data_IF_397105774917
#
_entry.id   IF_397105774917
#
_cell.length_a   1.000
_cell.length_b   1.000
_cell.length_c   1.000
_cell.angle_alpha   90.00
_cell.angle_beta   90.00
_cell.angle_gamma   90.00
#
_symmetry.space_group_name_H-M   'P 1'
#
loop_
_entity.id
_entity.type
_entity.pdbx_description
1 polymer ?
#
# COMPACT_ATOMS: atom_id res chain seq x y z
N UNK A 1 -51.76 -4.10 52.74
CA UNK A 1 -51.70 -4.96 53.22
C UNK A 1 -50.73 -6.30 53.47
N UNK A 2 -49.53 -6.87 54.05
CA UNK A 2 -49.29 -7.96 54.15
C UNK A 2 -50.04 -9.54 53.73
N UNK A 3 -49.29 -10.60 53.67
CA UNK A 3 -48.33 -11.21 54.29
C UNK A 3 -47.89 -12.30 52.77
N UNK A 4 -46.72 -12.95 52.56
CA UNK A 4 -46.11 -13.28 52.63
C UNK A 4 -45.91 -14.96 53.40
N UNK A 5 -45.80 -16.15 52.86
CA UNK A 5 -45.25 -17.69 53.39
C UNK A 5 -44.44 -18.16 52.26
N UNK A 6 -43.39 -18.37 51.68
CA UNK A 6 -42.44 -19.24 52.14
C UNK A 6 -42.87 -20.76 52.88
N UNK A 7 -42.73 -21.67 52.38
CA UNK A 7 -42.01 -23.01 52.53
C UNK A 7 -41.24 -23.85 51.06
N UNK A 8 -40.29 -24.34 51.72
CA UNK A 8 -39.50 -25.37 50.89
C UNK A 8 -39.86 -26.74 51.22
N UNK A 9 -39.71 -27.85 50.41
CA UNK A 9 -40.02 -29.10 50.89
C UNK A 9 -38.51 -29.73 49.96
N UNK A 10 -37.62 -30.08 50.57
CA UNK A 10 -36.30 -31.19 50.07
C UNK A 10 -36.94 -32.86 50.13
N UNK A 11 -36.93 -33.51 49.18
CA UNK A 11 -36.85 -35.00 49.59
C UNK A 11 -35.72 -35.46 48.09
N UNK A 12 -34.64 -35.67 48.94
CA UNK A 12 -33.37 -36.30 48.10
C UNK A 12 -34.12 -37.86 47.90
N UNK A 13 -33.94 -38.58 46.95
CA UNK A 13 -33.52 -40.17 46.67
C UNK A 13 -32.62 -40.19 45.26
N UNK A 14 -30.99 -40.30 46.11
CA UNK A 14 -30.57 -41.40 46.14
C UNK A 14 -29.74 -42.20 44.54
N UNK A 15 -28.86 -42.17 44.50
CA UNK A 15 -27.49 -42.82 43.33
C UNK A 15 -28.70 -44.00 42.88
N UNK A 16 -28.24 -43.80 41.64
CA UNK A 16 -27.88 -45.22 40.88
C UNK A 16 -27.00 -44.75 39.71
N UNK A 17 -25.80 -45.47 40.24
CA UNK A 17 -24.79 -45.56 38.76
C UNK A 17 -25.31 -46.57 37.69
N UNK A 18 -24.74 -46.20 36.96
CA UNK A 18 -24.42 -46.76 35.77
C UNK A 18 -23.64 -45.71 34.84
N UNK A 19 -22.64 -46.31 35.14
CA UNK A 19 -20.98 -45.69 34.52
C UNK A 19 -21.32 -46.53 33.07
N UNK A 20 -21.97 -46.02 31.82
CA UNK A 20 -21.51 -45.97 30.66
C UNK A 20 -20.12 -45.76 30.21
N UNK A 21 -19.21 -46.76 29.94
CA UNK A 21 -18.24 -46.27 29.31
C UNK A 21 -18.42 -45.09 28.12
N UNK A 22 -17.88 -43.92 28.20
CA UNK A 22 -17.65 -43.11 27.13
C UNK A 22 -17.05 -44.04 25.78
N UNK A 23 -18.02 -44.02 24.37
CA UNK A 23 -16.98 -44.69 23.25
C UNK A 23 -15.81 -44.16 23.44
N UNK A 24 -14.85 -45.32 22.94
CA UNK A 24 -13.52 -44.68 22.36
C UNK A 24 -13.67 -43.69 21.24
N UNK A 25 -12.73 -42.50 22.18
CA UNK A 25 -12.43 -41.22 20.86
C UNK A 25 -11.57 -41.87 19.76
N UNK A 26 -12.05 -42.07 18.54
CA UNK A 26 -11.59 -42.41 17.96
C UNK A 26 -10.34 -41.79 17.09
N UNK A 27 -9.08 -41.92 17.33
CA UNK A 27 -7.90 -40.78 17.22
C UNK A 27 -8.02 -40.96 15.35
N UNK A 28 -8.95 -40.42 14.95
CA UNK A 28 -9.60 -39.82 13.81
C UNK A 28 -8.15 -38.68 13.21
N UNK A 29 -6.66 -39.07 13.11
CA UNK A 29 -5.63 -38.11 12.96
C UNK A 29 -6.38 -36.97 12.22
N UNK A 30 -5.37 -35.89 12.59
CA UNK A 30 -6.11 -34.49 11.80
C UNK A 30 -6.13 -34.50 10.79
N UNK A 31 -6.94 -34.42 10.40
CA UNK A 31 -7.28 -33.82 8.82
C UNK A 31 -6.21 -32.68 8.47
N UNK A 32 -5.86 -32.57 7.43
CA UNK A 32 -4.07 -31.62 7.13
C UNK A 32 -5.08 -30.15 6.93
N UNK A 33 -4.75 -29.23 7.76
CA UNK A 33 -5.39 -28.08 7.62
C UNK A 33 -4.80 -27.38 6.51
N UNK A 34 -5.99 -26.97 5.24
CA UNK A 34 -5.49 -25.58 4.87
C UNK A 34 -4.42 -25.43 4.48
N UNK A 35 -3.72 -26.08 2.72
CA UNK A 35 -3.11 -25.74 2.15
C UNK A 35 -2.39 -24.04 2.28
N UNK A 36 -1.19 -24.03 2.87
CA UNK A 36 -0.80 -22.43 3.57
C UNK A 36 -0.94 -22.00 1.50
N UNK A 37 -1.42 -20.95 1.45
CA UNK A 37 -1.71 -20.09 0.59
C UNK A 37 -0.37 -19.38 0.69
N UNK A 38 0.75 -19.47 0.34
CA UNK A 38 2.29 -18.74 0.32
C UNK A 38 1.48 -17.27 0.07
N UNK A 39 1.92 -16.94 1.60
CA UNK A 39 1.29 -15.23 1.59
C UNK A 39 2.75 -14.58 0.82
N UNK A 40 1.78 -14.14 -0.37
CA UNK A 40 1.93 -13.04 -1.49
C UNK A 40 2.36 -11.80 -1.20
N UNK A 41 2.74 -11.70 0.04
CA UNK A 41 3.40 -10.09 0.77
C UNK A 41 5.26 -10.61 0.66
N UNK A 42 5.78 -11.72 0.53
CA UNK A 42 6.99 -12.21 0.38
C UNK A 42 7.08 -11.97 -1.38
N UNK A 43 8.41 -10.53 -1.48
CA UNK A 43 8.55 -10.34 -2.28
C UNK A 43 9.61 -10.96 -3.37
N UNK A 44 9.32 -11.12 -4.52
CA UNK A 44 9.53 -11.98 -5.81
C UNK A 44 11.32 -12.50 -5.87
N UNK A 45 11.77 -13.55 -5.44
CA UNK A 45 13.29 -14.35 -5.70
C UNK A 45 14.01 -13.43 -6.63
N UNK A 46 13.23 -13.17 -8.11
CA UNK A 46 13.76 -12.46 -9.41
C UNK A 46 13.01 -12.64 -10.24
N UNK A 47 13.56 -12.22 -11.64
CA UNK A 47 12.63 -12.63 -12.79
C UNK A 47 12.34 -14.24 -13.44
N UNK A 48 12.02 -13.96 -13.77
CA UNK A 48 12.15 -15.60 -14.53
C UNK A 48 11.89 -15.37 -16.43
N UNK A 49 12.37 -17.13 -16.37
CA UNK A 49 12.24 -17.31 -18.20
C UNK A 49 10.92 -17.78 -18.31
N UNK A 50 10.23 -17.90 -17.34
CA UNK A 50 8.67 -18.46 -17.50
C UNK A 50 7.54 -17.32 -17.95
N UNK A 51 6.54 -17.55 -19.18
CA UNK A 51 5.27 -16.55 -19.16
C UNK A 51 4.07 -17.59 -19.54
N UNK A 52 3.10 -17.55 -19.02
CA UNK A 52 1.95 -17.67 -19.22
C UNK A 52 1.29 -17.74 -20.41
N UNK A 53 0.81 -18.18 -21.30
CA UNK A 53 0.25 -17.27 -22.81
C UNK A 53 -1.31 -18.19 -22.59
N UNK A 54 -1.99 -16.64 -23.18
CA UNK A 54 -3.26 -17.76 -23.39
C UNK A 54 -3.92 -16.59 -24.63
N UNK A 55 -3.84 -17.35 -25.56
CA UNK A 55 -4.02 -16.52 -26.81
C UNK A 55 -3.00 -15.40 -26.92
N UNK A 56 -3.72 -14.29 -27.17
CA UNK A 56 -2.69 -13.05 -26.93
C UNK A 56 -2.01 -12.30 -25.85
N UNK A 57 -2.63 -12.39 -24.61
CA UNK A 57 -2.30 -12.13 -23.52
C UNK A 57 -0.89 -13.35 -22.75
N UNK A 58 -0.45 -12.48 -22.50
CA UNK A 58 1.15 -12.72 -21.71
C UNK A 58 0.76 -12.88 -20.16
N UNK A 59 1.20 -13.64 -19.48
CA UNK A 59 1.60 -13.08 -17.89
C UNK A 59 3.28 -13.85 -17.55
N UNK A 60 3.60 -12.59 -17.29
CA UNK A 60 4.94 -12.96 -17.24
C UNK A 60 4.81 -13.67 -15.63
N UNK A 61 5.86 -14.52 -15.25
CA UNK A 61 5.97 -15.21 -13.89
C UNK A 61 7.62 -14.60 -13.37
N UNK A 62 7.27 -14.70 -12.06
CA UNK A 62 8.53 -14.47 -11.13
C UNK A 62 8.21 -15.78 -10.19
N UNK A 63 10.01 -15.79 -9.84
CA UNK A 63 9.85 -17.19 -9.04
C UNK A 63 9.67 -16.28 -7.45
N UNK A 64 8.59 -17.14 -6.78
CA UNK A 64 8.56 -16.79 -4.89
C UNK A 64 9.42 -17.39 -4.21
N UNK A 65 9.26 -18.68 -4.56
CA UNK A 65 9.66 -19.75 -3.41
C UNK A 65 10.72 -21.18 -3.92
N UNK A 66 11.32 -22.06 -3.43
CA UNK A 66 12.21 -22.96 -4.05
C UNK A 66 11.30 -24.34 -3.64
N UNK A 67 11.29 -25.63 -4.44
CA UNK A 67 11.59 -25.71 -5.34
C UNK A 67 10.78 -25.29 -6.41
N UNK A 68 11.30 -23.89 -6.83
CA UNK A 68 10.56 -23.74 -8.39
C UNK A 68 8.78 -23.29 -8.47
N UNK A 69 8.49 -22.26 -7.46
CA UNK A 69 6.96 -21.81 -7.19
C UNK A 69 7.23 -20.43 -7.86
N UNK A 70 6.25 -20.73 -8.76
CA UNK A 70 5.87 -19.44 -9.72
C UNK A 70 4.30 -18.82 -9.62
N UNK A 71 4.52 -17.01 -9.85
CA UNK A 71 2.95 -16.60 -9.99
C UNK A 71 3.18 -15.06 -10.91
N UNK A 72 2.40 -15.04 -10.92
CA UNK A 72 2.35 -14.16 -12.01
C UNK A 72 1.18 -13.40 -12.20
N UNK A 73 0.56 -12.03 -12.81
CA UNK A 73 -0.42 -11.21 -12.85
C UNK A 73 -0.76 -10.31 -14.03
N UNK A 74 -1.44 -10.07 -14.75
CA UNK A 74 -1.78 -9.24 -15.89
C UNK A 74 -3.57 -8.66 -15.52
N UNK A 75 -3.71 -7.21 -15.98
CA UNK A 75 -4.79 -6.61 -16.08
C UNK A 75 -5.27 -6.62 -16.95
N UNK A 76 -6.73 -7.23 -17.66
CA UNK A 76 -7.36 -6.72 -19.07
C UNK A 76 -8.64 -6.44 -18.88
N UNK A 77 -9.32 -6.08 -20.24
CA UNK A 77 -10.43 -5.58 -20.06
C UNK A 77 -11.71 -7.00 -20.05
N UNK A 78 -13.20 -6.55 -19.90
CA UNK A 78 -13.76 -7.83 -19.22
C UNK A 78 -14.34 -8.49 -20.95
N UNK A 79 -14.41 -7.57 -21.84
CA UNK A 79 -14.63 -8.06 -23.29
C UNK A 79 -13.44 -8.48 -23.66
N UNK A 80 -11.94 -8.78 -23.81
CA UNK A 80 -11.06 -8.93 -23.97
C UNK A 80 -10.96 -10.44 -23.31
N UNK A 81 -11.16 -10.40 -21.82
CA UNK A 81 -11.17 -11.87 -21.49
C UNK A 81 -12.41 -12.68 -21.94
N UNK A 82 -13.36 -12.25 -22.15
CA UNK A 82 -14.63 -13.05 -22.79
C UNK A 82 -14.07 -14.03 -23.99
N UNK A 83 -13.46 -12.77 -24.93
CA UNK A 83 -12.65 -14.11 -25.91
C UNK A 83 -11.43 -14.35 -25.84
N UNK A 84 -10.54 -14.16 -24.87
CA UNK A 84 -9.49 -14.83 -24.38
C UNK A 84 -10.11 -16.57 -24.46
N UNK A 85 -11.18 -16.22 -23.62
CA UNK A 85 -11.52 -17.47 -22.84
C UNK A 85 -11.65 -18.75 -23.47
N UNK A 86 -11.57 -18.61 -24.79
CA UNK A 86 -12.33 -19.40 -26.14
C UNK A 86 -10.48 -20.15 -26.88
N UNK A 87 -9.51 -19.40 -26.71
CA UNK A 87 -7.93 -19.20 -27.25
C UNK A 87 -7.24 -20.26 -26.58
N UNK A 88 -6.03 -20.89 -26.74
CA UNK A 88 -5.22 -21.90 -26.33
C UNK A 88 -4.35 -21.42 -25.27
N UNK A 89 -4.14 -21.89 -24.33
CA UNK A 89 -3.78 -21.78 -23.12
C UNK A 89 -2.48 -22.08 -23.04
N UNK A 90 -1.00 -21.72 -22.72
CA UNK A 90 0.03 -22.64 -22.97
C UNK A 90 1.40 -22.07 -21.90
N UNK A 91 2.41 -22.60 -21.07
CA UNK A 91 3.00 -22.62 -20.64
C UNK A 91 4.02 -22.26 -21.18
N UNK A 92 5.40 -21.20 -21.08
CA UNK A 92 6.17 -20.82 -22.18
C UNK A 92 7.79 -20.83 -20.97
N UNK A 93 8.86 -21.51 -22.13
CA UNK A 93 10.16 -21.84 -21.52
C UNK A 93 11.09 -20.64 -22.02
N UNK A 94 11.43 -19.41 -22.28
CA UNK A 94 11.99 -18.83 -23.57
C UNK A 94 11.43 -18.97 -25.00
N UNK A 95 10.16 -18.51 -24.88
CA UNK A 95 9.35 -19.19 -26.19
C UNK A 95 9.19 -20.42 -26.79
N UNK A 96 9.30 -21.60 -25.66
CA UNK A 96 9.22 -23.05 -26.10
C UNK A 96 8.24 -23.25 -25.09
N UNK A 97 6.77 -24.22 -25.72
CA UNK A 97 5.76 -24.73 -25.42
C UNK A 97 6.70 -25.52 -24.12
N UNK A 98 6.00 -25.71 -22.80
CA UNK A 98 6.35 -26.77 -21.70
C UNK A 98 5.01 -27.87 -22.25
N UNK A 99 5.64 -29.25 -21.96
CA UNK A 99 3.78 -29.94 -21.13
C UNK A 99 4.16 -29.68 -20.09
N UNK A 100 3.05 -28.90 -19.70
CA UNK A 100 2.27 -28.57 -18.42
C UNK A 100 0.67 -28.81 -18.66
N UNK A 101 0.27 -29.50 -17.50
CA UNK A 101 -1.02 -29.22 -17.16
C UNK A 101 -1.72 -28.15 -16.43
N UNK A 102 -3.00 -27.63 -16.62
CA UNK A 102 -3.52 -26.55 -16.19
C UNK A 102 -4.50 -27.49 -14.86
N UNK A 103 -3.90 -26.95 -13.44
CA UNK A 103 -4.39 -28.58 -12.67
C UNK A 103 -5.75 -27.44 -11.97
N UNK A 104 -6.29 -26.08 -12.05
CA UNK A 104 -7.22 -25.51 -12.17
C UNK A 104 -7.40 -24.30 -12.41
N UNK A 105 -8.42 -23.80 -12.96
CA UNK A 105 -8.86 -22.51 -12.87
C UNK A 105 -9.87 -22.27 -12.14
N UNK A 106 -9.80 -21.08 -11.05
CA UNK A 106 -11.08 -20.53 -10.34
C UNK A 106 -10.99 -18.80 -10.80
N UNK A 107 -12.35 -18.48 -10.41
CA UNK A 107 -12.85 -17.06 -10.43
C UNK A 107 -12.69 -16.98 -8.62
N UNK A 108 -11.90 -15.51 -8.10
CA UNK A 108 -12.60 -14.70 -6.84
C UNK A 108 -13.31 -13.97 -7.45
N UNK A 109 -14.61 -13.56 -7.28
CA UNK A 109 -15.17 -13.10 -7.07
C UNK A 109 -14.91 -11.33 -6.04
N UNK A 110 -15.09 -10.11 -6.48
CA UNK A 110 -14.70 -8.97 -5.74
C UNK A 110 -16.02 -9.34 -4.48
N UNK A 111 -17.00 -9.34 -4.88
CA UNK A 111 -18.35 -9.45 -4.45
C UNK A 111 -18.21 -10.99 -3.25
N UNK A 112 -17.73 -11.49 -2.43
CA UNK A 112 -17.95 -13.05 -1.77
C UNK A 112 -19.17 -13.79 -2.39
N UNK A 113 -20.36 -13.33 -3.29
CA UNK A 113 -21.65 -13.99 -3.76
C UNK A 113 -20.97 -14.67 -5.15
N UNK A 114 -21.09 -15.99 -4.80
CA UNK A 114 -20.94 -16.83 -6.13
C UNK A 114 -19.82 -17.24 -6.47
N UNK A 115 -19.02 -17.05 -6.02
CA UNK A 115 -17.15 -18.36 -6.23
C UNK A 115 -17.72 -19.47 -7.30
N UNK A 116 -17.18 -19.79 -8.32
CA UNK A 116 -16.88 -20.90 -9.03
C UNK A 116 -15.07 -21.53 -9.05
N UNK A 117 -15.58 -22.28 -9.37
CA UNK A 117 -13.95 -23.05 -9.45
C UNK A 117 -14.23 -24.42 -10.37
N UNK A 118 -13.30 -25.05 -11.24
CA UNK A 118 -12.80 -25.75 -12.29
C UNK A 118 -11.60 -26.40 -11.56
N UNK A 119 -11.69 -27.44 -11.16
CA UNK A 119 -10.85 -28.68 -11.12
C UNK A 119 -10.88 -29.68 -12.00
N UNK A 120 -9.70 -29.88 -12.56
CA UNK A 120 -9.68 -31.33 -13.97
C UNK A 120 -10.66 -32.30 -13.51
N UNK A 121 -10.82 -33.01 -14.78
CA UNK A 121 -10.72 -32.68 -16.14
C UNK A 121 -11.55 -31.82 -17.40
N UNK A 122 -11.39 -31.04 -17.46
CA UNK A 122 -12.22 -30.42 -18.35
C UNK A 122 -11.31 -29.51 -19.35
N UNK A 123 -10.02 -30.74 -19.78
CA UNK A 123 -8.82 -29.50 -20.63
C UNK A 123 -8.44 -30.59 -21.64
N UNK A 124 -8.90 -30.29 -23.44
CA UNK A 124 -8.20 -31.22 -23.66
C UNK A 124 -7.07 -30.21 -25.18
N UNK A 125 -6.23 -30.66 -24.78
CA UNK A 125 -4.73 -29.75 -25.89
C UNK A 125 -5.08 -28.51 -25.44
N UNK A 126 -4.71 -28.23 -24.37
CA UNK A 126 -4.56 -26.56 -23.83
C UNK A 126 -5.68 -25.48 -24.31
N UNK A 127 -7.17 -26.38 -24.02
CA UNK A 127 -8.52 -25.26 -24.45
C UNK A 127 -9.00 -25.75 -23.40
N UNK A 128 -10.26 -24.79 -22.70
CA UNK A 128 -11.45 -25.35 -21.92
C UNK A 128 -12.16 -25.74 -22.46
N UNK A 129 -13.05 -26.64 -21.86
CA UNK A 129 -14.41 -27.16 -22.33
C UNK A 129 -15.47 -26.51 -22.05
N UNK A 130 -16.33 -26.57 -23.61
CA UNK A 130 -17.05 -25.81 -24.00
C UNK A 130 -18.16 -25.06 -22.92
N UNK A 131 -18.61 -25.82 -21.73
CA UNK A 131 -19.61 -25.41 -20.96
C UNK A 131 -18.43 -24.66 -19.96
N UNK A 132 -17.19 -24.98 -19.45
CA UNK A 132 -16.31 -23.62 -19.11
C UNK A 132 -16.34 -22.36 -19.40
N UNK A 133 -16.17 -22.55 -20.70
CA UNK A 133 -15.92 -21.76 -22.07
C UNK A 133 -17.67 -20.23 -21.55
N UNK A 134 -18.51 -21.28 -21.33
CA UNK A 134 -20.07 -20.63 -21.37
C UNK A 134 -20.15 -19.86 -20.06
N UNK A 135 -19.18 -20.87 -18.75
CA UNK A 135 -19.50 -20.52 -17.45
C UNK A 135 -18.69 -18.67 -17.15
N UNK A 136 -17.52 -19.07 -17.51
CA UNK A 136 -16.56 -17.75 -17.37
C UNK A 136 -17.42 -16.59 -18.54
N UNK A 137 -17.78 -16.99 -20.00
CA UNK A 137 -18.17 -15.75 -20.40
C UNK A 137 -19.22 -15.24 -19.85
N UNK A 138 -20.30 -15.76 -19.13
CA UNK A 138 -21.66 -15.12 -18.14
C UNK A 138 -21.44 -14.62 -17.08
N UNK A 139 -20.38 -15.73 -16.23
CA UNK A 139 -19.98 -15.31 -14.62
C UNK A 139 -19.28 -13.94 -14.61
N UNK A 140 -18.34 -14.06 -15.32
CA UNK A 140 -17.35 -12.93 -14.88
C UNK A 140 -17.77 -11.39 -15.20
N UNK A 141 -17.24 -11.03 -14.17
CA UNK A 141 -17.64 -9.59 -14.11
C UNK A 141 -16.18 -8.45 -13.73
N UNK A 142 -16.46 -7.14 -14.17
CA UNK A 142 -15.32 -6.39 -13.64
C UNK A 142 -15.02 -6.61 -12.09
N UNK A 143 -13.60 -6.45 -11.83
CA UNK A 143 -13.01 -6.75 -11.00
C UNK A 143 -13.14 -7.86 -10.45
N UNK A 144 -13.44 -8.96 -10.68
CA UNK A 144 -13.37 -10.50 -11.16
C UNK A 144 -11.69 -10.66 -11.02
N UNK A 145 -11.21 -12.10 -10.25
CA UNK A 145 -9.74 -12.31 -10.26
C UNK A 145 -9.64 -13.62 -10.87
N UNK A 146 -9.39 -14.16 -12.22
CA UNK A 146 -9.15 -15.31 -12.58
C UNK A 146 -7.59 -15.92 -12.49
N UNK A 147 -7.73 -16.95 -11.25
CA UNK A 147 -6.06 -17.72 -11.18
C UNK A 147 -6.45 -18.99 -12.07
N UNK A 148 -5.08 -19.48 -12.29
CA UNK A 148 -4.97 -20.40 -13.20
C UNK A 148 -3.69 -21.09 -12.35
N UNK A 149 -3.32 -22.43 -11.90
CA UNK A 149 -2.22 -23.24 -11.48
C UNK A 149 -2.11 -24.41 -12.94
N UNK A 150 -0.45 -23.94 -12.55
CA UNK A 150 -0.39 -24.97 -13.65
C UNK A 150 0.52 -26.05 -12.97
N UNK A 151 0.89 -27.40 -12.78
CA UNK A 151 2.57 -28.11 -12.86
C UNK A 151 2.81 -28.34 -14.43
N UNK A 152 4.15 -28.83 -14.55
CA UNK A 152 4.83 -29.36 -15.38
C UNK A 152 5.58 -30.83 -14.68
N UNK A 153 5.19 -31.96 -14.69
CA UNK A 153 6.06 -33.14 -14.19
C UNK A 153 7.49 -33.11 -14.49
N UNK A 154 7.68 -33.03 -15.85
CA UNK A 154 8.99 -32.94 -16.85
C UNK A 154 9.96 -31.77 -15.96
N UNK A 155 9.67 -31.03 -15.94
CA UNK A 155 10.57 -29.88 -15.66
C UNK A 155 10.81 -29.43 -13.92
N UNK A 156 10.01 -30.36 -12.89
CA UNK A 156 9.38 -30.20 -12.04
C UNK A 156 8.80 -28.83 -11.36
N UNK A 157 7.88 -27.96 -12.48
CA UNK A 157 7.58 -26.55 -12.32
C UNK A 157 5.84 -26.40 -11.46
N UNK A 158 5.96 -25.64 -10.55
CA UNK A 158 4.45 -25.66 -10.12
C UNK A 158 4.46 -23.73 -10.34
N UNK A 159 2.89 -23.44 -11.20
CA UNK A 159 3.11 -22.41 -11.42
C UNK A 159 1.38 -22.04 -10.06
N UNK A 160 1.49 -21.60 -9.26
CA UNK A 160 0.90 -21.71 -7.89
C UNK A 160 -0.03 -20.58 -8.00
N UNK A 161 -0.20 -19.61 -8.75
CA UNK A 161 -0.63 -18.42 -9.17
C UNK A 161 -0.58 -17.41 -10.04
N UNK A 162 -0.87 -17.88 -11.35
CA UNK A 162 -1.53 -17.15 -12.43
C UNK A 162 -2.40 -16.43 -12.46
N UNK A 163 -2.48 -15.05 -12.40
CA UNK A 163 -3.94 -14.22 -12.12
C UNK A 163 -3.98 -13.40 -13.69
N UNK A 164 -5.38 -13.50 -13.57
CA UNK A 164 -5.97 -12.52 -14.87
C UNK A 164 -6.61 -11.62 -14.31
N UNK A 165 -6.34 -10.20 -13.36
CA UNK A 165 -7.05 -9.37 -12.68
C UNK A 165 -8.05 -8.81 -14.05
N UNK A 166 -9.50 -8.86 -14.20
CA UNK A 166 -10.63 -8.71 -15.05
C UNK A 166 -10.73 -6.56 -14.42
N UNK A 167 -10.39 -5.78 -15.29
CA UNK A 167 -10.38 -4.48 -14.86
C UNK A 167 -11.98 -3.87 -14.92
N UNK A 168 -12.01 -3.01 -13.69
CA UNK A 168 -12.97 -2.37 -13.54
C UNK A 168 -12.46 -1.10 -13.38
N UNK A 169 -13.75 -0.29 -14.25
CA UNK A 169 -13.50 1.50 -14.60
C UNK A 169 -13.52 2.00 -13.50
N UNK A 170 -14.59 1.13 -12.88
CA UNK A 170 -15.26 1.57 -11.69
C UNK A 170 -14.40 1.53 -10.25
N UNK A 171 -13.21 0.78 -10.17
CA UNK A 171 -12.00 0.48 -9.02
C UNK A 171 -11.40 1.91 -8.44
N UNK A 172 -11.79 2.02 -7.34
CA UNK A 172 -11.50 3.25 -6.73
C UNK A 172 -9.22 2.99 -6.74
N UNK A 173 -8.83 4.26 -7.25
CA UNK A 173 -7.30 3.71 -7.58
C UNK A 173 -6.95 3.85 -6.24
N UNK A 174 -5.98 2.85 -6.11
CA UNK A 174 -5.18 2.82 -4.68
C UNK A 174 -3.65 3.18 -4.90
N UNK A 175 -2.95 4.43 -3.89
CA UNK A 175 -2.21 5.00 -4.20
C UNK A 175 -0.73 4.10 -3.89
N UNK A 176 0.33 3.48 -4.48
CA UNK A 176 1.26 2.88 -4.99
C UNK A 176 2.12 3.35 -2.78
N UNK A 177 2.21 3.71 -2.90
CA UNK A 177 2.12 4.48 -1.03
C UNK A 177 1.85 5.31 -0.20
N UNK A 178 1.35 4.21 0.59
CA UNK A 178 -0.14 4.91 1.70
C UNK A 178 0.55 6.00 2.58
N UNK A 179 0.70 6.76 2.93
CA UNK A 179 0.57 8.54 3.85
C UNK A 179 0.04 8.40 4.55
N UNK A 180 1.07 8.19 5.58
CA UNK A 180 0.75 7.79 7.23
C UNK A 180 0.03 8.46 7.96
N UNK A 181 -1.15 8.29 9.04
CA UNK A 181 -2.15 8.62 9.31
C UNK A 181 -1.49 9.52 10.29
N UNK A 182 -1.50 10.69 11.16
CA UNK A 182 -1.22 11.53 11.79
C UNK A 182 -0.88 10.75 13.14
N UNK A 183 0.10 11.03 14.11
CA UNK A 183 0.18 10.84 15.16
C UNK A 183 -0.22 12.32 16.46
N UNK A 184 -1.01 11.95 16.79
CA UNK A 184 -1.71 13.45 17.91
C UNK A 184 -1.18 13.22 18.89
N UNK A 185 -0.77 11.70 19.60
CA UNK A 185 -0.25 11.58 20.69
C UNK A 185 1.65 11.36 20.43
N UNK A 186 2.04 12.13 20.71
CA UNK A 186 3.72 12.16 20.64
C UNK A 186 4.11 13.20 21.46
N UNK A 187 5.00 12.54 22.31
CA UNK A 187 6.27 13.04 22.93
C UNK A 187 6.81 14.39 22.20
N UNK A 188 7.20 15.14 22.17
CA UNK A 188 8.05 15.93 22.00
C UNK A 188 9.57 15.81 22.10
N UNK A 189 10.20 16.24 21.35
CA UNK A 189 11.51 15.43 21.67
C UNK A 189 12.40 17.02 21.14
N UNK A 190 13.86 17.01 21.76
CA UNK A 190 15.06 18.29 21.64
C UNK A 190 16.10 17.82 20.92
N UNK A 191 15.67 16.54 20.08
CA UNK A 191 17.29 15.89 19.71
C UNK A 191 16.26 15.15 18.45
N UNK A 192 17.23 14.98 17.02
CA UNK A 192 16.50 14.06 15.59
C UNK A 192 17.44 13.00 15.40
N UNK A 193 17.78 12.20 14.94
CA UNK A 193 19.01 11.39 14.42
C UNK A 193 18.53 10.83 13.13
N UNK A 194 18.64 10.96 11.62
CA UNK A 194 18.97 10.56 10.39
C UNK A 194 20.00 9.56 10.38
N UNK A 195 19.18 8.73 9.84
CA UNK A 195 20.08 7.52 8.81
C UNK A 195 19.89 7.52 7.48
N UNK A 196 20.66 7.79 6.77
CA UNK A 196 20.61 7.68 5.09
C UNK A 196 21.25 6.61 4.72
N UNK A 197 20.57 5.36 3.97
CA UNK A 197 21.58 4.31 3.21
C UNK A 197 22.70 5.27 2.03
N UNK A 198 24.23 4.76 2.74
CA UNK A 198 25.09 5.23 1.81
C UNK A 198 26.01 7.14 2.64
N UNK A 199 24.89 7.53 3.38
CA UNK A 199 25.38 8.85 3.77
C UNK A 199 25.77 8.65 5.50
N UNK A 200 26.13 9.59 5.87
CA UNK A 200 27.00 9.83 7.38
C UNK A 200 25.60 10.17 7.86
N UNK A 201 25.17 9.61 9.08
CA UNK A 201 24.35 9.75 9.97
C UNK A 201 24.20 11.41 10.41
N UNK A 202 22.98 12.21 10.22
CA UNK A 202 22.94 13.69 10.97
C UNK A 202 22.61 12.97 12.31
N UNK A 203 22.64 13.97 13.32
CA UNK A 203 22.05 14.60 14.40
C UNK A 203 21.44 16.02 14.37
N UNK A 204 19.72 16.11 14.46
CA UNK A 204 19.47 17.50 14.86
C UNK A 204 19.46 17.55 16.03
N UNK A 205 19.60 18.95 16.81
CA UNK A 205 19.84 19.33 18.11
C UNK A 205 19.94 20.39 18.68
N UNK A 206 19.62 21.17 19.60
CA UNK A 206 20.01 22.10 20.52
C UNK A 206 21.27 22.46 21.34
N UNK A 207 21.96 22.41 21.14
CA UNK A 207 23.71 22.06 21.63
C UNK A 207 23.96 23.02 23.18
N UNK A 208 22.93 24.37 23.18
CA UNK A 208 22.66 24.80 24.30
C UNK A 208 21.46 25.00 25.05
N UNK A 209 20.81 23.77 24.82
CA UNK A 209 20.19 23.63 25.59
C UNK A 209 20.37 22.37 26.52
N UNK A 210 20.36 22.90 27.89
CA UNK A 210 20.19 21.90 28.82
C UNK A 210 19.83 20.37 28.43
N UNK A 211 18.52 20.40 28.44
CA UNK A 211 18.25 19.27 28.64
C UNK A 211 18.53 18.13 27.92
N UNK A 212 19.26 18.60 26.68
CA UNK A 212 19.82 17.58 25.30
C UNK A 212 20.92 17.47 25.92
N UNK A 213 21.73 18.27 26.64
CA UNK A 213 23.05 18.29 26.67
C UNK A 213 24.08 16.78 26.81
N UNK A 214 23.33 16.28 27.74
CA UNK A 214 23.90 14.76 27.64
C UNK A 214 23.85 13.90 26.29
N UNK A 215 22.89 14.27 25.16
CA UNK A 215 23.09 13.70 23.79
C UNK A 215 23.80 14.42 23.18
N UNK A 216 23.90 15.58 23.07
CA UNK A 216 25.24 16.21 22.51
C UNK A 216 26.09 15.35 22.90
N UNK A 217 26.84 15.41 24.20
CA UNK A 217 28.37 15.20 24.49
C UNK A 217 28.09 13.79 23.66
N UNK A 218 27.09 12.92 23.91
CA UNK A 218 27.81 11.44 23.60
C UNK A 218 27.75 11.49 21.77
N UNK A 219 27.45 12.59 20.86
CA UNK A 219 28.09 12.45 19.58
C UNK A 219 29.09 13.88 19.02
N UNK A 220 29.42 14.58 20.17
CA UNK A 220 30.34 15.77 19.50
C UNK A 220 31.47 15.01 19.02
N UNK A 221 31.89 14.37 19.52
CA UNK A 221 33.45 13.72 19.57
C UNK A 221 33.58 12.53 18.62
N UNK A 222 31.72 12.04 17.90
CA UNK A 222 31.96 10.89 17.26
C UNK A 222 31.92 11.24 15.67
N UNK A 223 33.00 11.15 15.07
CA UNK A 223 33.48 11.89 13.70
C UNK A 223 32.44 11.18 12.74
N UNK A 224 31.68 9.62 12.76
CA UNK A 224 30.60 8.93 12.29
C UNK A 224 29.30 10.21 12.07
N UNK A 225 28.88 11.11 13.12
CA UNK A 225 27.83 11.72 13.31
C UNK A 225 28.36 13.30 12.82
N UNK A 226 26.95 13.61 11.57
CA UNK A 226 27.05 15.52 11.53
C UNK A 226 26.07 15.93 12.17
N UNK A 227 26.47 16.41 12.85
CA UNK A 227 25.59 17.64 13.72
C UNK A 227 25.15 18.66 13.60
N UNK A 228 23.59 19.15 13.35
CA UNK A 228 23.18 20.47 13.13
C UNK A 228 22.88 21.17 13.74
N UNK A 229 23.10 22.15 14.51
CA UNK A 229 22.73 22.90 16.10
C UNK A 229 21.54 23.93 15.14
N UNK A 230 20.41 23.54 15.97
CA UNK A 230 19.07 24.27 15.52
C UNK A 230 18.46 24.85 16.94
N UNK A 231 18.71 25.98 17.12
CA UNK A 231 18.29 26.93 18.16
C UNK A 231 16.94 26.72 18.68
N UNK A 232 16.15 25.86 20.07
CA UNK A 232 14.87 25.88 20.17
C UNK A 232 14.34 24.36 19.46
N UNK A 233 15.34 23.30 19.07
CA UNK A 233 15.26 22.19 18.13
C UNK A 233 13.80 21.37 18.82
N UNK A 234 12.70 21.17 18.19
CA UNK A 234 11.84 20.18 18.51
C UNK A 234 11.45 19.41 17.23
N UNK A 235 11.46 18.16 17.84
CA UNK A 235 10.89 17.28 17.07
C UNK A 235 9.61 16.38 17.55
N UNK A 236 9.09 15.16 16.58
CA UNK A 236 8.39 14.72 16.95
C UNK A 236 8.79 13.29 16.52
N UNK A 237 9.76 13.13 16.29
CA UNK A 237 10.43 11.81 15.70
C UNK A 237 12.08 11.86 15.93
N UNK A 238 12.35 10.97 17.21
CA UNK A 238 13.49 10.83 17.56
C UNK A 238 14.88 10.12 16.51
N UNK A 239 14.25 9.58 15.31
CA UNK A 239 14.42 8.31 14.67
C UNK A 239 14.09 8.78 12.77
N UNK A 240 14.85 9.28 11.68
CA UNK A 240 14.57 9.04 10.72
C UNK A 240 15.58 7.95 10.19
N UNK A 241 14.78 7.26 8.98
CA UNK A 241 15.22 6.66 8.31
C UNK A 241 14.87 6.30 6.77
N UNK A 242 15.96 5.67 6.08
CA UNK A 242 14.91 5.33 4.72
C UNK A 242 13.39 5.06 4.48
N UNK A 243 12.98 3.83 5.76
CA UNK A 243 11.29 3.80 6.07
C UNK A 243 10.53 4.57 5.85
N UNK A 244 10.88 5.63 6.83
CA UNK A 244 10.15 7.22 6.79
C UNK A 244 10.00 8.05 6.02
N UNK A 245 10.52 7.79 4.42
CA UNK A 245 10.39 8.42 3.86
C UNK A 245 8.80 7.85 2.67
N UNK A 246 8.23 8.73 1.95
CA UNK A 246 7.64 8.28 0.70
C UNK A 246 8.27 7.16 -0.32
N UNK A 247 9.22 8.32 -1.10
CA UNK A 247 10.04 7.52 -2.10
C UNK A 247 11.40 7.34 -1.18
N UNK A 248 12.19 5.91 -2.15
CA UNK A 248 13.37 5.99 -1.69
C UNK A 248 13.95 6.48 -3.11
N UNK A 249 15.58 7.06 -2.37
CA UNK A 249 16.00 8.00 -3.41
C UNK A 249 16.16 7.47 -4.99
N UNK A 250 16.63 5.99 -5.07
CA UNK A 250 16.72 4.96 -6.36
C UNK A 250 15.67 5.52 -6.91
N UNK A 251 14.27 5.26 -6.33
CA UNK A 251 13.14 5.14 -7.27
C UNK A 251 12.78 6.60 -7.78
N UNK A 252 13.57 7.71 -7.24
CA UNK A 252 12.79 9.08 -7.89
C UNK A 252 13.50 9.31 -9.50
N UNK A 253 12.74 9.65 -10.39
CA UNK A 253 13.48 9.44 -11.47
C UNK A 253 13.91 10.96 -11.80
N UNK A 254 13.45 11.76 -11.10
CA UNK A 254 13.83 13.29 -11.45
C UNK A 254 14.02 14.11 -9.88
N UNK A 255 14.79 15.23 -10.03
CA UNK A 255 14.18 15.93 -9.12
C UNK A 255 14.52 17.65 -9.40
N UNK A 256 13.84 18.01 -8.99
CA UNK A 256 14.15 19.98 -9.67
C UNK A 256 13.99 20.25 -8.61
N UNK A 257 14.50 21.48 -8.71
CA UNK A 257 14.03 22.39 -7.52
C UNK A 257 13.62 23.67 -8.63
N UNK A 258 12.50 24.24 -7.98
CA UNK A 258 11.62 25.00 -8.84
C UNK A 258 11.51 26.76 -7.68
N UNK A 259 12.07 26.50 -6.80
CA UNK A 259 11.86 27.86 -5.54
C UNK A 259 13.19 28.30 -4.92
N UNK A 260 13.08 28.69 -3.89
CA UNK A 260 13.96 29.35 -3.26
C UNK A 260 14.37 27.92 -2.26
N UNK A 261 13.62 26.87 -2.32
CA UNK A 261 13.85 26.00 -1.12
C UNK A 261 14.22 25.87 0.08
N UNK A 262 13.29 26.04 0.79
CA UNK A 262 13.96 25.91 1.90
C UNK A 262 15.06 24.62 2.88
N UNK A 263 16.08 25.10 3.29
CA UNK A 263 16.63 23.58 4.31
C UNK A 263 15.54 23.28 5.40
N UNK A 264 14.93 22.34 4.79
CA UNK A 264 14.03 21.71 6.16
C UNK A 264 15.18 20.86 6.76
N UNK A 265 16.14 20.35 7.00
CA UNK A 265 16.83 19.51 8.04
C UNK A 265 17.37 20.79 8.85
N UNK A 266 17.59 21.86 8.82
CA UNK A 266 17.79 23.18 9.95
C UNK A 266 16.62 24.31 10.58
N UNK A 267 15.30 23.78 10.20
CA UNK A 267 14.14 23.90 10.55
C UNK A 267 13.73 22.99 12.33
N UNK A 268 12.83 23.59 13.12
CA UNK A 268 12.30 22.55 13.80
C UNK A 268 10.62 21.80 13.31
N UNK A 269 10.37 21.07 13.70
CA UNK A 269 8.77 20.39 13.68
C UNK A 269 7.79 21.55 13.99
N UNK A 270 7.09 21.59 13.09
CA UNK A 270 5.87 21.99 13.98
C UNK A 270 5.01 20.81 14.87
N UNK A 271 4.72 21.90 16.19
CA UNK A 271 4.36 20.68 17.18
C UNK A 271 3.11 21.34 18.03
N UNK A 272 2.69 22.48 17.62
CA UNK A 272 1.46 23.50 18.23
C UNK A 272 0.12 22.91 17.18
N UNK A 273 -0.12 21.44 17.33
CA UNK A 273 -1.51 20.97 16.42
C UNK A 273 -2.52 20.41 17.75
N UNK A 274 -2.31 19.72 18.72
CA UNK A 274 -2.77 19.14 19.75
C UNK A 274 -3.56 18.00 18.78
N UNK A 275 -4.50 18.16 19.59
CA UNK A 275 -6.22 17.10 18.66
C UNK A 275 -6.62 17.24 17.20
N UNK A 276 -6.23 18.73 16.99
CA UNK A 276 -7.34 19.55 16.20
C UNK A 276 -6.74 18.33 14.86
N UNK A 277 -8.14 18.54 13.93
CA UNK A 277 -8.23 17.70 12.43
C UNK A 277 -7.45 18.51 11.62
N UNK A 278 -5.97 17.81 10.77
CA UNK A 278 -5.44 18.08 10.33
C UNK A 278 -5.65 18.03 9.03
N UNK A 279 -5.79 18.89 7.93
CA UNK A 279 -5.46 18.87 6.67
C UNK A 279 -5.59 19.59 5.37
N UNK A 280 -5.02 19.08 4.16
CA UNK A 280 -4.55 20.18 3.30
C UNK A 280 -5.80 20.22 2.38
N UNK A 281 -6.02 21.44 2.12
CA UNK A 281 -7.34 21.78 0.85
C UNK A 281 -6.43 22.47 -0.33
N UNK A 282 -7.11 22.21 -1.50
CA UNK A 282 -6.42 22.43 -2.83
C UNK A 282 -7.80 22.58 -3.87
N UNK A 283 -8.08 24.07 -3.82
CA UNK A 283 -9.53 24.17 -4.30
C UNK A 283 -11.06 23.42 -3.85
N UNK A 284 -11.48 22.80 -4.72
CA UNK A 284 -12.37 22.18 -4.26
C UNK A 284 -11.97 20.46 -3.18
N UNK A 285 -10.42 20.35 -3.06
CA UNK A 285 -10.16 19.17 -2.91
C UNK A 285 -10.01 19.10 -1.62
N UNK A 286 -10.10 18.16 -0.75
CA UNK A 286 -9.34 18.34 0.51
C UNK A 286 -8.83 16.61 0.91
N UNK A 287 -7.49 16.63 1.93
CA UNK A 287 -7.19 15.33 2.05
C UNK A 287 -6.18 15.29 3.69
N UNK A 288 -6.81 14.02 4.01
CA UNK A 288 -7.02 14.00 5.34
C UNK A 288 -6.17 12.71 5.91
N UNK A 289 -4.97 12.57 5.70
CA UNK A 289 -3.63 13.00 5.27
C UNK A 289 -3.38 12.43 4.12
N UNK A 290 -4.57 11.56 3.37
CA UNK A 290 -5.18 11.15 1.98
C UNK A 290 -6.28 11.31 1.96
N UNK A 291 -6.41 11.75 0.43
CA UNK A 291 -7.86 12.41 0.07
C UNK A 291 -8.49 10.66 -0.18
N UNK A 292 -9.86 11.29 -0.44
CA UNK A 292 -10.65 10.23 -1.79
C UNK A 292 -10.29 10.39 -2.80
N UNK A 293 -10.69 9.62 -3.81
CA UNK A 293 -10.25 9.61 -5.42
C UNK A 293 -11.34 10.51 -6.26
N UNK A 294 -10.17 11.42 -6.47
CA UNK A 294 -11.03 12.71 -7.09
C UNK A 294 -10.50 12.02 -8.54
N UNK A 295 -11.89 12.67 -9.73
CA UNK A 295 -11.52 12.49 -10.86
C UNK A 295 -10.70 13.24 -11.96
N UNK A 296 -10.12 13.29 -12.60
CA UNK A 296 -9.00 14.18 -13.65
C UNK A 296 -10.07 15.48 -13.51
N UNK A 297 -10.61 15.75 -14.15
CA UNK A 297 -11.14 17.13 -14.48
C UNK A 297 -11.42 17.82 -12.93
N UNK A 298 -11.92 17.22 -12.27
CA UNK A 298 -11.96 18.11 -10.43
C UNK A 298 -10.59 18.76 -9.57
N UNK A 299 -9.37 17.58 -10.27
CA UNK A 299 -8.18 17.86 -10.31
C UNK A 299 -7.55 18.98 -10.84
N UNK A 300 -7.88 19.23 -12.33
CA UNK A 300 -7.60 19.89 -12.95
C UNK A 300 -8.06 21.42 -12.99
N UNK A 301 -9.63 21.13 -12.23
CA UNK A 301 -10.35 22.29 -12.15
C UNK A 301 -9.84 23.31 -11.00
N UNK A 302 -8.92 22.22 -9.76
CA UNK A 302 -8.39 23.16 -8.29
C UNK A 302 -7.29 23.34 -8.79
N UNK A 303 -6.20 23.03 -9.55
CA UNK A 303 -5.17 23.18 -10.05
C UNK A 303 -4.47 24.64 -10.03
N UNK A 304 -5.28 25.74 -10.46
CA UNK A 304 -5.16 27.33 -9.98
C UNK A 304 -5.64 27.88 -8.80
N UNK A 305 -5.95 27.24 -7.66
CA UNK A 305 -6.40 27.35 -6.60
C UNK A 305 -5.29 27.53 -6.15
N UNK A 306 -4.74 27.86 -4.94
CA UNK A 306 -3.71 28.13 -3.82
C UNK A 306 -3.97 26.67 -3.21
N UNK A 307 -2.99 26.46 -2.36
CA UNK A 307 -3.38 25.08 -1.13
C UNK A 307 -3.08 25.35 0.69
N UNK A 308 -3.73 25.35 1.40
CA UNK A 308 -3.76 25.89 2.22
C UNK A 308 -3.88 24.35 3.17
N UNK A 309 -2.76 24.88 4.47
CA UNK A 309 -3.12 24.05 5.37
C UNK A 309 -3.85 24.26 6.73
N UNK A 310 -4.65 23.21 7.09
CA UNK A 310 -5.38 23.59 8.07
C UNK A 310 -4.79 22.77 9.47
N UNK A 311 -5.41 23.63 10.56
CA UNK A 311 -4.82 23.01 11.55
C UNK A 311 -6.40 23.46 12.68
N UNK A 312 -7.34 22.54 12.92
CA UNK A 312 -8.40 23.17 13.30
C UNK A 312 -9.21 23.81 12.12
N UNK A 313 -9.80 25.05 12.74
CA UNK A 313 -10.27 26.14 12.20
C UNK A 313 -8.67 27.09 11.41
N UNK A 314 -7.38 26.99 12.14
CA UNK A 314 -6.24 28.24 12.01
C UNK A 314 -5.73 27.43 10.31
N UNK A 315 -5.28 28.59 9.57
CA UNK A 315 -4.81 28.45 8.43
C UNK A 315 -3.44 28.60 8.50
N UNK A 316 -2.32 27.40 8.33
CA UNK A 316 -0.95 27.76 8.19
C UNK A 316 -0.43 28.09 6.85
N UNK A 317 -0.03 29.26 6.43
CA UNK A 317 0.89 29.46 5.26
C UNK A 317 1.99 29.01 4.89
N UNK A 318 1.73 28.48 3.87
CA UNK A 318 2.41 27.20 3.35
C UNK A 318 4.27 27.97 2.73
N UNK A 319 5.03 28.12 2.96
CA UNK A 319 5.58 28.81 2.30
C UNK A 319 7.18 27.87 1.29
N UNK A 320 7.61 26.85 1.56
CA UNK A 320 7.48 25.59 0.82
C UNK A 320 7.35 23.92 0.62
N UNK A 321 7.38 23.74 -0.31
CA UNK A 321 6.88 22.39 0.23
C UNK A 321 7.70 20.85 -0.52
N UNK A 322 8.13 19.94 -0.76
CA UNK A 322 8.11 19.23 -1.37
C UNK A 322 6.62 18.27 -2.29
N UNK A 323 6.71 18.39 -3.31
CA UNK A 323 5.75 17.56 -4.16
C UNK A 323 6.41 16.19 -4.49
N UNK A 324 5.80 15.32 -4.92
CA UNK A 324 5.89 14.22 -5.68
C UNK A 324 5.14 13.73 -6.15
N UNK A 325 5.23 13.50 -7.70
CA UNK A 325 3.78 13.20 -8.50
C UNK A 325 4.81 11.54 -8.72
N UNK A 326 3.42 10.57 -8.69
CA UNK A 326 3.53 9.03 -9.42
C UNK A 326 1.94 8.44 -9.70
N UNK A 327 2.22 7.55 -10.28
CA UNK A 327 0.65 7.19 -10.87
C UNK A 327 1.44 5.35 -11.87
N UNK A 328 0.73 4.45 -11.88
CA UNK A 328 0.71 2.75 -12.34
C UNK A 328 1.74 2.44 -13.18
N UNK A 329 2.52 3.49 -14.51
CA UNK A 329 3.04 3.37 -14.99
C UNK A 329 4.32 3.90 -15.02
N UNK A 330 4.78 5.11 -14.05
CA UNK A 330 5.38 6.03 -14.12
C UNK A 330 6.21 6.06 -12.72
N UNK A 331 7.56 6.21 -13.28
CA UNK A 331 8.11 6.34 -11.62
C UNK A 331 8.43 7.80 -11.06
N UNK A 332 8.15 7.43 -9.82
CA UNK A 332 7.86 8.92 -9.00
C UNK A 332 9.23 10.14 -9.61
N UNK A 333 8.51 11.34 -9.45
CA UNK A 333 9.46 12.73 -10.34
C UNK A 333 9.37 13.42 -8.32
N UNK A 334 10.11 14.40 -8.33
CA UNK A 334 10.25 15.01 -7.29
C UNK A 334 10.09 16.74 -7.56
N UNK A 335 9.67 17.65 -6.70
CA UNK A 335 9.72 18.95 -7.15
C UNK A 335 9.80 19.71 -5.65
N UNK A 336 10.82 20.59 -5.58
CA UNK A 336 10.95 21.65 -4.58
C UNK A 336 10.16 23.10 -5.20
N UNK A 337 9.26 23.31 -4.48
CA UNK A 337 8.93 24.49 -4.94
C UNK A 337 8.09 25.18 -4.13
N UNK A 338 7.89 26.85 -4.30
CA UNK A 338 7.25 27.86 -2.93
C UNK A 338 5.91 28.31 -3.15
N UNK A 339 5.12 27.46 -4.11
CA UNK A 339 3.97 27.22 -4.53
C UNK A 339 3.87 26.49 -5.91
N UNK A 340 2.30 26.82 -5.95
CA UNK A 340 1.75 26.01 -7.06
C UNK A 340 1.80 26.24 -8.35
N UNK A 341 1.65 27.77 -8.15
CA UNK A 341 1.47 29.00 -9.38
C UNK A 341 3.01 29.01 -9.98
N UNK A 342 4.10 28.35 -10.26
CA UNK A 342 4.99 28.39 -10.41
C UNK A 342 4.72 27.51 -12.38
N UNK A 343 5.31 28.02 -13.71
CA UNK A 343 5.00 27.36 -14.41
C UNK A 343 5.26 26.23 -14.97
N UNK A 344 6.29 25.85 -14.47
CA UNK A 344 6.93 24.37 -14.64
C UNK A 344 6.04 23.51 -13.81
N UNK A 345 6.04 24.28 -12.79
CA UNK A 345 5.12 22.97 -11.81
C UNK A 345 3.42 22.95 -12.24
N UNK A 346 3.07 23.82 -12.87
CA UNK A 346 1.62 23.67 -13.43
C UNK A 346 1.55 23.10 -14.31
N UNK A 347 2.53 22.99 -15.61
CA UNK A 347 2.86 22.32 -16.22
C UNK A 347 2.70 20.25 -16.39
N UNK A 348 3.68 20.26 -15.37
CA UNK A 348 3.28 19.12 -14.68
C UNK A 348 2.23 18.57 -14.29
N UNK A 349 1.39 19.19 -13.37
CA UNK A 349 0.43 19.03 -12.79
C UNK A 349 -0.84 18.98 -13.73
N UNK A 350 -0.75 19.25 -14.43
CA UNK A 350 -1.92 19.31 -16.06
C UNK A 350 -1.65 18.18 -16.37
N UNK A 351 -0.46 17.66 -16.70
CA UNK A 351 -0.15 16.10 -17.32
C UNK A 351 -0.32 15.08 -16.73
N UNK A 352 -0.45 15.43 -15.69
CA UNK A 352 -0.94 14.02 -14.43
C UNK A 352 -2.25 13.29 -15.49
N UNK A 353 -2.01 12.03 -15.08
CA UNK A 353 -3.45 10.98 -15.91
C UNK A 353 -4.13 10.41 -14.78
N UNK A 354 -5.34 9.76 -15.23
CA UNK A 354 -6.12 8.97 -14.22
C UNK A 354 -5.05 7.94 -13.62
N UNK A 355 -5.29 7.28 -12.45
CA UNK A 355 -4.29 6.29 -11.66
C UNK A 355 -3.37 6.88 -11.39
N UNK A 356 -3.19 8.35 -10.44
CA UNK A 356 -2.10 8.52 -10.04
C UNK A 356 -2.53 9.94 -8.89
N UNK A 357 -1.05 10.17 -8.23
CA UNK A 357 -1.09 10.94 -6.87
C UNK A 357 -0.42 11.83 -7.12
N UNK A 358 -0.85 13.09 -5.95
CA UNK A 358 0.17 14.20 -5.80
C UNK A 358 0.36 14.38 -4.57
N UNK A 359 1.39 14.05 -3.70
CA UNK A 359 1.62 14.02 -2.62
C UNK A 359 2.91 14.98 -2.09
N UNK A 360 2.39 15.60 -1.30
CA UNK A 360 2.92 16.92 -0.09
C UNK A 360 3.33 16.50 0.71
N UNK A 361 4.91 16.61 1.04
CA UNK A 361 6.03 16.28 2.23
C UNK A 361 6.81 17.74 2.44
N UNK A 362 7.43 17.50 3.73
CA UNK A 362 8.76 18.88 4.07
C UNK A 362 7.60 19.99 3.74
N UNK A 363 6.60 20.12 3.96
CA UNK A 363 5.52 21.22 3.64
C UNK A 363 6.39 22.35 5.14
N UNK A 364 7.13 23.69 4.59
CA UNK A 364 7.44 24.46 5.51
C UNK A 364 6.33 25.34 5.68
N UNK A 365 6.43 25.52 6.82
CA UNK A 365 4.87 26.79 7.38
C UNK A 365 5.76 27.73 8.15
N UNK A 366 5.24 28.97 8.33
CA UNK A 366 5.11 29.69 9.35
C UNK A 366 4.24 29.67 10.12
N UNK A 367 4.58 29.94 11.71
CA UNK A 367 3.82 30.45 12.91
C UNK A 367 3.39 31.99 12.88
N UNK A 368 2.36 32.28 13.94
CA UNK A 368 2.05 33.50 14.43
C UNK A 368 3.45 34.38 14.40
N UNK A 369 4.52 33.70 15.00
CA UNK A 369 5.34 34.84 15.42
C UNK A 369 6.56 34.71 13.97
N UNK A 370 6.40 34.22 12.97
CA UNK A 370 7.00 34.54 11.66
C UNK A 370 7.89 33.55 11.76
N UNK A 371 8.04 32.34 12.67
CA UNK A 371 8.98 31.06 12.55
C UNK A 371 9.12 30.09 11.48
N UNK A 372 9.58 29.89 10.74
CA UNK A 372 9.77 28.77 9.76
C UNK A 372 9.72 27.71 10.67
N UNK A 373 8.77 26.23 9.96
CA UNK A 373 8.75 25.12 11.04
C UNK A 373 8.45 24.26 9.76
N UNK A 374 8.99 23.15 10.01
CA UNK A 374 8.44 21.61 8.77
C UNK A 374 7.38 20.80 9.86
N UNK A 375 6.30 20.97 8.89
CA UNK A 375 4.99 20.29 9.10
C UNK A 375 5.33 18.50 9.01
N UNK A 376 5.02 18.16 10.04
CA UNK A 376 5.64 16.61 9.95
C UNK A 376 5.11 15.54 9.84
N UNK A 377 3.69 15.70 8.68
CA UNK A 377 3.22 15.25 8.40
C UNK A 377 2.69 15.46 6.78
N UNK A 378 3.00 14.13 6.25
CA UNK A 378 2.52 14.76 4.91
C UNK A 378 1.32 14.38 3.96
N UNK A 379 0.72 14.84 2.51
CA UNK A 379 -0.56 14.43 2.46
C UNK A 379 -0.69 14.20 1.38
N UNK A 380 -1.35 13.36 0.51
CA UNK A 380 -1.81 13.04 -1.06
C UNK A 380 -3.39 13.26 -1.39
N UNK A 381 -3.29 13.76 -2.87
CA UNK A 381 -4.31 13.84 -3.68
C UNK A 381 -4.56 12.52 -4.71
N UNK A 382 -5.30 11.78 -4.12
CA UNK A 382 -5.28 10.76 -5.50
C UNK A 382 -6.57 11.24 -6.75
N UNK A 383 -5.58 10.84 -7.66
CA UNK A 383 -6.51 10.91 -9.34
C UNK A 383 -7.12 9.59 -9.46
N UNK A 384 -8.43 9.33 -9.59
CA UNK A 384 -9.00 8.10 -9.92
C UNK A 384 -8.71 7.43 -11.03
N UNK A 385 -9.25 6.00 -11.53
CA UNK A 385 -8.64 5.65 -12.63
C UNK A 385 -9.71 6.12 -13.81
N UNK A 386 -10.98 6.99 -13.57
CA UNK A 386 -11.62 7.28 -14.33
C UNK A 386 -11.70 8.51 -14.81
#
# INVERSE_FOLDING_TARGET
MRPRHFLLLLIALSFWACQRPAPEEDKAAPLPHRQDILNINKQPAGRSEFVVEWGKVKIPLLKYANPEVYGGMVEIGLEEFQQLVQEELRLLKKDKVLAAELVSIHRESQSQADPFWYAYPGFEKGRLAEDIVSTFRQGVRRGDVIALRFSSGRENIIVQSALIKIADPFEAYEPAVPVPRPRYDGDVYGFQVIQEPGRRPLLRIDTTAEATRHIYDMYRDNRQYRIIQIPGFQTRHRLLTERDRLFRNREIRQSVLLGCGHDCLSLSDFTDFGDAEVHLEWGGMKASPSSENYCLEDFRASIPAPLHLMVGERELPIRSFHLFTHGRERQPEHYVADGLQTPALLKVLYRLQPASTAYFDKIVVEDEQGRLLVFPQAFAFNIGAD
#
